data_IF_870450163326
#
_entry.id   IF_870450163326
#
_cell.length_a   1.000
_cell.length_b   1.000
_cell.length_c   1.000
_cell.angle_alpha   90.00
_cell.angle_beta   90.00
_cell.angle_gamma   90.00
#
_symmetry.space_group_name_H-M   'P 1'
#
loop_
_entity.id
_entity.type
_entity.pdbx_description
1 polymer ?
#
# COMPACT_ATOMS: atom_id res chain seq x y z
N UNK A 1 60.68 -3.84 -7.84
CA UNK A 1 59.60 -3.89 -9.03
C UNK A 1 58.77 -3.40 -8.36
N UNK A 2 58.44 -1.95 -8.82
CA UNK A 2 57.36 -0.99 -8.58
C UNK A 2 56.16 -0.88 -9.26
N UNK A 3 55.19 -1.15 -8.52
CA UNK A 3 53.65 -0.78 -8.96
C UNK A 3 53.58 0.31 -9.62
N UNK A 4 53.34 0.07 -11.14
CA UNK A 4 52.77 1.47 -11.61
C UNK A 4 51.40 1.10 -12.29
N UNK A 5 50.81 -0.29 -12.10
CA UNK A 5 49.66 -0.20 -12.38
C UNK A 5 48.31 0.06 -11.58
N UNK A 6 48.06 1.14 -10.67
CA UNK A 6 46.97 1.81 -10.10
C UNK A 6 46.86 3.25 -10.48
N UNK A 7 47.79 3.58 -10.75
CA UNK A 7 47.41 5.57 -11.38
C UNK A 7 46.90 4.89 -12.90
N UNK A 8 46.89 4.07 -13.66
CA UNK A 8 46.13 4.32 -15.06
C UNK A 8 44.91 3.50 -14.64
N UNK A 9 44.58 2.81 -14.16
CA UNK A 9 43.18 2.30 -13.58
C UNK A 9 42.39 3.20 -12.77
N UNK A 10 43.21 4.11 -12.03
CA UNK A 10 42.73 5.21 -11.16
C UNK A 10 42.23 6.01 -12.04
N UNK A 11 42.33 6.70 -12.99
CA UNK A 11 42.33 7.59 -14.45
C UNK A 11 41.44 7.47 -14.70
N UNK A 12 41.58 5.69 -15.88
CA UNK A 12 40.32 5.27 -16.35
C UNK A 12 39.30 5.15 -15.49
N UNK A 13 38.77 4.95 -14.48
CA UNK A 13 37.49 5.11 -13.52
C UNK A 13 37.24 6.47 -13.49
N UNK A 14 37.83 7.52 -13.14
CA UNK A 14 37.58 8.92 -12.80
C UNK A 14 36.97 9.29 -14.68
N UNK A 15 37.79 9.19 -15.20
CA UNK A 15 37.40 9.27 -17.08
C UNK A 15 36.32 8.74 -17.18
N UNK A 16 35.39 7.79 -16.95
CA UNK A 16 34.33 7.05 -17.06
C UNK A 16 33.52 7.91 -16.03
N UNK A 17 33.62 8.18 -14.84
CA UNK A 17 32.86 8.63 -13.68
C UNK A 17 32.44 10.21 -14.33
N UNK A 18 33.64 11.04 -15.06
CA UNK A 18 33.32 12.51 -15.87
C UNK A 18 32.07 12.33 -16.96
N UNK A 19 32.65 11.33 -17.64
CA UNK A 19 32.16 11.11 -19.10
C UNK A 19 30.21 10.58 -19.06
N UNK A 20 29.89 10.00 -17.94
CA UNK A 20 28.84 9.58 -17.32
C UNK A 20 28.16 10.46 -16.61
N UNK A 21 28.72 11.71 -16.39
CA UNK A 21 28.22 13.03 -15.44
C UNK A 21 27.50 13.87 -16.53
N UNK A 22 27.62 14.21 -17.62
CA UNK A 22 27.26 15.21 -18.74
C UNK A 22 26.16 14.99 -19.64
N UNK A 23 25.64 13.77 -19.70
CA UNK A 23 24.34 13.66 -20.77
C UNK A 23 23.06 13.08 -19.70
N UNK A 24 22.09 13.89 -19.27
CA UNK A 24 20.71 14.09 -19.26
C UNK A 24 20.58 15.02 -17.95
N UNK A 25 19.79 16.06 -18.05
CA UNK A 25 19.38 16.88 -17.17
C UNK A 25 17.94 16.58 -16.68
N UNK A 26 17.77 15.04 -16.93
CA UNK A 26 16.50 14.50 -16.85
C UNK A 26 16.63 13.71 -15.57
N UNK A 27 18.12 13.02 -15.75
CA UNK A 27 18.75 11.70 -14.17
C UNK A 27 19.16 12.59 -13.52
N UNK A 28 18.78 13.92 -13.03
CA UNK A 28 18.77 14.55 -11.84
C UNK A 28 18.50 14.80 -10.74
N UNK A 29 17.44 14.59 -10.84
CA UNK A 29 15.76 14.84 -10.16
C UNK A 29 15.73 13.71 -9.21
N UNK A 30 16.06 12.51 -9.27
CA UNK A 30 15.73 10.96 -9.25
C UNK A 30 17.32 10.44 -8.35
N UNK A 31 18.19 11.27 -8.54
CA UNK A 31 19.58 10.29 -7.87
C UNK A 31 19.26 9.92 -6.29
N UNK A 32 18.17 10.46 -5.45
CA UNK A 32 18.36 9.78 -4.31
C UNK A 32 16.90 9.01 -4.20
N UNK A 33 17.48 7.77 -3.42
CA UNK A 33 15.87 6.60 -2.93
C UNK A 33 14.98 7.41 -2.48
N UNK A 34 15.05 8.06 -1.00
CA UNK A 34 14.11 8.91 -1.23
C UNK A 34 13.34 9.47 -1.61
N UNK A 35 13.67 10.43 -2.96
CA UNK A 35 12.52 10.71 -3.85
C UNK A 35 11.82 10.66 -4.57
N UNK A 36 13.11 9.35 -5.06
CA UNK A 36 12.35 7.88 -5.86
C UNK A 36 10.86 7.46 -5.49
N UNK A 37 11.19 6.92 -3.67
CA UNK A 37 9.74 6.71 -2.88
C UNK A 37 8.67 7.80 -3.07
N UNK A 38 8.95 8.90 -2.67
CA UNK A 38 8.01 9.81 -2.77
C UNK A 38 7.36 9.76 -4.20
N UNK A 39 7.98 10.02 -5.21
CA UNK A 39 7.65 10.04 -6.38
C UNK A 39 6.86 8.78 -6.74
N UNK A 40 7.31 7.70 -6.66
CA UNK A 40 6.88 6.15 -6.67
C UNK A 40 4.82 6.02 -5.81
N UNK A 41 5.13 6.84 -4.73
CA UNK A 41 4.04 7.10 -3.50
C UNK A 41 2.81 7.80 -4.59
N UNK A 42 3.54 9.21 -5.09
CA UNK A 42 2.55 10.19 -5.88
C UNK A 42 2.31 9.50 -6.95
N UNK A 43 2.84 8.66 -7.49
CA UNK A 43 2.15 7.94 -8.91
C UNK A 43 1.03 7.03 -8.27
N UNK A 44 1.12 6.20 -7.31
CA UNK A 44 -0.06 5.25 -7.10
C UNK A 44 -1.09 5.50 -6.61
N UNK A 45 -0.68 7.18 -5.76
CA UNK A 45 -2.00 7.48 -5.08
C UNK A 45 -3.03 8.07 -6.40
N UNK A 46 -2.45 8.56 -7.23
CA UNK A 46 -3.48 8.89 -8.82
C UNK A 46 -3.98 8.12 -9.34
N UNK A 47 -4.18 7.20 -8.87
CA UNK A 47 -5.00 5.70 -9.65
C UNK A 47 -5.80 5.45 -8.95
N UNK A 48 -5.36 5.20 -7.50
CA UNK A 48 -6.27 5.21 -6.07
C UNK A 48 -7.06 6.12 -6.06
N UNK A 49 -6.99 7.40 -6.36
CA UNK A 49 -8.10 8.62 -5.81
C UNK A 49 -8.80 8.14 -6.94
N UNK A 50 -8.60 8.46 -8.40
CA UNK A 50 -10.00 8.18 -9.56
C UNK A 50 -10.46 6.98 -9.09
N UNK A 51 -10.40 5.86 -8.86
CA UNK A 51 -10.81 4.93 -8.67
C UNK A 51 -11.58 4.82 -7.82
N UNK A 52 -10.92 5.47 -6.11
CA UNK A 52 -12.16 5.95 -5.13
C UNK A 52 -13.03 6.53 -5.28
N UNK A 53 -13.13 7.81 -5.95
CA UNK A 53 -13.93 8.63 -6.52
C UNK A 53 -15.12 8.05 -7.23
N UNK A 54 -14.31 7.64 -8.41
CA UNK A 54 -15.00 7.10 -9.25
C UNK A 54 -16.33 6.09 -9.04
N UNK A 55 -16.05 5.20 -8.00
CA UNK A 55 -16.56 3.88 -6.95
C UNK A 55 -17.27 3.97 -6.11
N UNK A 56 -17.67 5.32 -5.15
CA UNK A 56 -17.94 5.84 -4.15
C UNK A 56 -19.36 5.49 -3.89
N UNK A 57 -20.02 5.66 -5.15
CA UNK A 57 -21.56 5.21 -4.83
C UNK A 57 -21.73 3.59 -5.35
N UNK A 58 -21.08 2.96 -6.05
CA UNK A 58 -20.78 1.26 -6.01
C UNK A 58 -20.29 0.65 -4.99
N UNK A 59 -19.77 1.78 -3.76
CA UNK A 59 -18.99 1.01 -2.78
C UNK A 59 -20.24 1.10 -1.56
N UNK A 60 -21.09 2.47 -1.35
CA UNK A 60 -22.35 2.79 -0.62
C UNK A 60 -23.15 1.50 -0.93
N UNK A 61 -23.44 1.37 -2.16
CA UNK A 61 -24.09 0.12 -2.40
C UNK A 61 -23.83 -1.32 -1.98
N UNK A 62 -22.74 -1.31 -2.34
CA UNK A 62 -22.32 -2.60 -1.80
C UNK A 62 -22.00 -3.51 -0.50
N UNK A 63 -21.72 -1.98 0.73
CA UNK A 63 -22.00 -2.27 2.11
C UNK A 63 -23.29 -2.44 2.45
N UNK A 64 -24.43 -2.28 1.74
CA UNK A 64 -25.99 -2.54 1.99
C UNK A 64 -26.10 -3.96 1.83
N UNK A 65 -24.94 -4.30 0.80
CA UNK A 65 -25.66 -6.41 0.50
C UNK A 65 -24.71 -7.29 1.16
N UNK A 66 -25.04 -7.91 2.19
CA UNK A 66 -24.39 -8.89 2.61
C UNK A 66 -23.26 -9.60 2.21
N UNK A 67 -23.48 -9.90 0.84
CA UNK A 67 -23.36 -10.99 -0.04
C UNK A 67 -21.96 -10.50 -0.53
N UNK A 68 -21.49 -8.88 -1.15
CA UNK A 68 -20.35 -8.62 -1.64
C UNK A 68 -19.22 -8.58 -0.88
N UNK A 69 -19.01 -7.94 0.57
CA UNK A 69 -18.69 -8.28 1.72
C UNK A 69 -17.67 -9.68 1.77
N UNK A 70 -18.97 -10.90 1.76
CA UNK A 70 -18.42 -12.32 1.47
C UNK A 70 -17.35 -12.61 0.28
N UNK A 71 -17.91 -12.19 -0.49
CA UNK A 71 -16.89 -12.67 -1.61
C UNK A 71 -15.72 -11.81 -1.33
N UNK A 72 -15.74 -10.90 -1.31
CA UNK A 72 -14.25 -9.84 -1.46
C UNK A 72 -13.60 -10.55 0.32
N UNK A 73 -13.75 -10.79 1.27
CA UNK A 73 -13.43 -12.08 1.73
C UNK A 73 -12.60 -12.81 1.26
N UNK A 74 -13.53 -13.17 0.82
CA UNK A 74 -12.85 -14.59 0.04
C UNK A 74 -11.99 -14.33 -1.06
N UNK A 75 -12.06 -13.38 -1.73
CA UNK A 75 -10.85 -12.89 -2.60
C UNK A 75 -9.72 -12.13 -1.62
N UNK A 76 -9.92 -11.69 -0.48
CA UNK A 76 -8.98 -11.57 0.44
C UNK A 76 -7.99 -12.26 0.78
N UNK A 77 -8.84 -13.50 0.91
CA UNK A 77 -8.53 -14.66 1.70
C UNK A 77 -7.07 -15.51 0.41
N UNK A 78 -8.08 -15.58 -0.52
CA UNK A 78 -6.90 -15.95 -1.96
C UNK A 78 -5.80 -15.14 -1.82
N UNK A 79 -5.47 -14.02 -1.81
CA UNK A 79 -4.79 -13.11 -2.23
C UNK A 79 -3.69 -13.04 -1.23
N UNK A 80 -3.94 -13.10 0.25
CA UNK A 80 -2.99 -13.11 1.62
C UNK A 80 -2.17 -14.68 1.38
N UNK A 81 -3.13 -15.97 0.70
CA UNK A 81 -2.66 -17.60 0.29
C UNK A 81 -1.62 -17.05 -0.98
N UNK A 82 -1.90 -16.36 -1.82
CA UNK A 82 -0.87 -15.81 -2.67
C UNK A 82 0.28 -15.36 -1.82
N UNK A 83 0.37 -14.53 -1.13
CA UNK A 83 1.47 -13.66 -0.52
C UNK A 83 2.36 -14.03 0.06
N UNK A 84 2.05 -15.11 0.74
CA UNK A 84 2.66 -15.97 1.53
C UNK A 84 3.84 -17.41 0.67
N UNK A 85 3.36 -17.58 -0.78
CA UNK A 85 3.86 -18.30 -1.80
C UNK A 85 4.72 -17.90 -2.79
N UNK A 86 4.86 -16.10 -3.31
CA UNK A 86 5.45 -15.77 -3.29
C UNK A 86 6.66 -15.35 -3.13
N UNK A 87 8.05 -15.64 -3.78
CA UNK A 87 9.21 -15.63 -3.30
C UNK A 87 9.85 -14.28 -2.68
N UNK A 88 10.52 -13.79 -1.93
CA UNK A 88 11.06 -12.63 -1.45
C UNK A 88 12.10 -11.99 -2.76
N UNK A 89 11.05 -10.99 -3.42
CA UNK A 89 12.00 -10.34 -4.24
C UNK A 89 12.87 -9.56 -3.59
N UNK A 90 13.87 -9.28 -5.16
CA UNK A 90 15.19 -8.15 -4.60
C UNK A 90 15.31 -6.57 -4.73
N UNK A 91 14.12 -6.29 -5.74
CA UNK A 91 13.98 -4.75 -5.76
C UNK A 91 14.17 -4.02 -3.94
N UNK A 92 14.78 -3.07 -4.80
CA UNK A 92 14.33 -1.65 -3.62
C UNK A 92 13.94 -0.58 -4.64
N UNK A 93 13.89 0.61 -3.70
CA UNK A 93 12.77 1.88 -3.96
C UNK A 93 13.25 2.21 -5.36
N UNK A 94 14.79 2.27 -5.56
CA UNK A 94 15.49 2.73 -6.89
C UNK A 94 15.44 1.62 -8.31
N UNK A 95 14.75 0.45 -7.89
CA UNK A 95 14.55 -0.44 -8.91
C UNK A 95 13.08 -0.66 -9.41
N UNK A 96 12.04 -0.37 -8.52
CA UNK A 96 10.62 -0.29 -8.83
C UNK A 96 10.39 1.00 -9.92
N UNK A 97 9.79 0.32 -11.19
CA UNK A 97 9.50 1.18 -11.86
C UNK A 97 7.97 2.45 -11.60
N UNK A 98 8.16 3.17 -12.45
CA UNK A 98 6.57 4.11 -12.04
C UNK A 98 5.20 3.33 -12.68
N UNK A 99 5.88 2.10 -13.52
CA UNK A 99 4.23 1.52 -13.95
C UNK A 99 3.87 0.54 -12.70
N UNK A 100 5.31 -0.07 -12.28
CA UNK A 100 4.76 -0.60 -10.87
C UNK A 100 4.03 -0.10 -9.87
N UNK A 101 4.45 0.95 -9.78
CA UNK A 101 3.43 2.35 -8.86
C UNK A 101 2.02 2.37 -9.55
N UNK A 102 2.13 2.53 -10.46
CA UNK A 102 0.60 2.90 -10.96
C UNK A 102 -0.58 1.54 -10.85
N UNK A 103 0.33 0.33 -11.11
CA UNK A 103 -0.56 -0.81 -11.02
C UNK A 103 -0.97 -1.01 -9.33
N UNK A 104 -0.29 -1.07 -8.86
CA UNK A 104 -0.09 -1.24 -7.67
C UNK A 104 -1.53 0.13 -6.58
N UNK A 105 -0.93 1.42 -7.18
CA UNK A 105 -2.12 2.41 -6.98
C UNK A 105 -3.53 1.98 -7.48
N UNK A 106 -3.44 1.09 -8.61
CA UNK A 106 -5.37 0.74 -9.20
C UNK A 106 -5.65 -0.42 -8.23
N UNK A 107 -4.55 -1.31 -7.72
CA UNK A 107 -5.25 -2.38 -7.12
C UNK A 107 -5.26 -1.76 -5.67
N UNK A 108 -4.74 -0.64 -4.98
CA UNK A 108 -5.39 0.02 -3.92
C UNK A 108 -6.73 0.51 -4.12
N UNK A 109 -7.08 1.32 -5.21
CA UNK A 109 -8.66 1.53 -5.44
C UNK A 109 -9.56 0.77 -5.68
N UNK A 110 -9.09 -0.72 -6.58
CA UNK A 110 -9.88 -1.75 -6.36
C UNK A 110 -10.29 -2.34 -4.70
N UNK A 111 -9.51 -2.12 -3.76
CA UNK A 111 -9.88 -2.54 -2.77
C UNK A 111 -10.27 -1.68 -1.69
N UNK A 112 -10.78 -0.45 -2.07
CA UNK A 112 -11.90 0.61 -1.46
C UNK A 112 -13.28 -0.81 -1.60
N UNK A 113 -13.56 -1.81 -1.75
CA UNK A 113 -14.38 -2.35 -1.90
C UNK A 113 -14.77 -2.81 -0.51
N UNK A 114 -15.78 -3.25 0.17
CA UNK A 114 -16.01 -3.90 2.06
C UNK A 114 -15.72 -5.59 1.70
N UNK A 115 -14.76 -5.47 2.79
CA UNK A 115 -14.58 -6.85 2.88
C UNK A 115 -13.02 -6.94 2.35
N UNK A 116 -12.55 -5.72 0.96
CA UNK A 116 -11.27 -6.33 0.15
C UNK A 116 -10.34 -5.26 1.23
N UNK A 117 -9.39 -6.42 2.11
CA UNK A 117 -8.35 -6.02 2.59
C UNK A 117 -7.48 -4.84 2.18
N UNK A 118 -7.43 -4.06 2.16
CA UNK A 118 -6.85 -2.55 1.43
C UNK A 118 -5.28 -2.93 1.78
N UNK A 119 -4.64 -3.80 2.56
CA UNK A 119 -2.94 -3.62 2.59
C UNK A 119 -2.64 -4.89 2.33
N UNK A 120 -3.76 -6.19 2.78
CA UNK A 120 -3.35 -7.23 1.91
C UNK A 120 -3.44 -7.37 0.45
N UNK A 121 -4.21 -7.03 -0.54
CA UNK A 121 -4.18 -6.57 -1.95
C UNK A 121 -2.91 -5.34 -2.20
N UNK A 122 -2.43 -4.39 -1.34
CA UNK A 122 -1.66 -3.56 -1.89
C UNK A 122 -0.24 -4.34 -1.55
N UNK A 123 -0.05 -5.46 -0.46
CA UNK A 123 1.17 -6.01 -0.58
C UNK A 123 1.71 -6.93 -1.65
N UNK A 124 0.53 -7.67 -1.53
CA UNK A 124 0.29 -9.03 -2.56
C UNK A 124 1.08 -8.14 -3.87
N UNK A 125 0.42 -6.98 -4.07
CA UNK A 125 0.28 -6.19 -5.49
C UNK A 125 2.06 -6.03 -5.56
N UNK A 126 2.59 -5.36 -4.08
CA UNK A 126 3.62 -5.29 -4.47
C UNK A 126 4.76 -6.09 -4.14
N UNK A 127 4.57 -7.84 -3.82
CA UNK A 127 5.21 -8.96 -3.73
C UNK A 127 5.55 -9.44 -5.08
N UNK A 128 4.30 -9.31 -5.66
CA UNK A 128 4.21 -9.64 -7.48
C UNK A 128 5.07 -8.79 -7.90
N UNK A 129 5.24 -7.59 -7.85
CA UNK A 129 6.11 -6.77 -8.65
C UNK A 129 8.06 -7.27 -8.54
N UNK A 130 7.84 -7.98 -7.52
CA UNK A 130 9.31 -8.06 -7.20
C UNK A 130 9.86 -7.49 -5.93
N UNK A 131 9.24 -7.12 -5.20
CA UNK A 131 9.89 -5.64 -4.08
C UNK A 131 10.09 -7.09 -2.46
N UNK A 132 11.25 -6.31 -2.05
CA UNK A 132 11.28 -7.21 -0.24
C UNK A 132 10.15 -6.96 0.09
N UNK A 133 9.78 -7.80 0.60
CA UNK A 133 8.72 -7.97 1.74
C UNK A 133 8.85 -6.75 2.71
N UNK A 134 10.45 -6.28 3.23
CA UNK A 134 10.36 -4.95 4.03
C UNK A 134 9.98 -4.01 3.31
N UNK A 135 10.31 -3.77 1.86
CA UNK A 135 9.96 -2.83 1.84
C UNK A 135 8.52 -2.77 0.95
N UNK A 136 8.13 -4.10 0.35
CA UNK A 136 6.18 -3.77 0.16
C UNK A 136 5.34 -3.15 1.16
N UNK A 137 5.52 -4.18 2.47
CA UNK A 137 5.05 -3.79 3.37
C UNK A 137 5.08 -2.15 4.25
N UNK A 138 6.41 -1.43 4.07
CA UNK A 138 6.54 -0.25 4.33
C UNK A 138 5.83 0.91 3.01
N UNK A 139 6.05 0.32 2.03
CA UNK A 139 5.39 1.31 0.63
C UNK A 139 4.03 0.82 0.78
N UNK A 140 3.44 0.17 1.01
CA UNK A 140 1.74 0.13 1.21
C UNK A 140 1.41 0.71 2.11
N UNK A 141 1.92 0.54 3.26
CA UNK A 141 1.45 0.99 4.62
C UNK A 141 1.70 3.23 4.33
N UNK A 142 2.59 3.62 3.74
CA UNK A 142 3.13 5.08 3.46
C UNK A 142 1.57 5.90 2.29
N UNK A 143 1.60 4.89 1.26
CA UNK A 143 1.00 4.84 -0.01
C UNK A 143 -0.75 5.02 0.80
N UNK A 144 -0.84 4.22 1.76
CA UNK A 144 -2.31 4.61 2.06
C UNK A 144 -2.55 6.24 2.77
N UNK A 145 -1.53 6.46 3.26
CA UNK A 145 -1.50 8.28 4.22
C UNK A 145 -2.46 9.14 3.06
N UNK A 146 -1.78 9.41 2.32
CA UNK A 146 -2.47 10.36 1.01
C UNK A 146 -3.73 9.79 0.48
N UNK A 147 -4.00 8.48 0.34
CA UNK A 147 -5.16 7.79 0.33
C UNK A 147 -6.42 7.86 0.84
N UNK A 148 -6.03 8.24 2.36
CA UNK A 148 -7.14 8.11 3.68
C UNK A 148 -6.93 9.66 3.67
N UNK A 149 -6.02 10.61 3.60
CA UNK A 149 -6.25 12.00 3.92
C UNK A 149 -6.93 12.23 2.26
N UNK A 150 -7.25 12.46 1.30
CA UNK A 150 -7.88 12.58 -0.23
C UNK A 150 -9.24 12.10 0.77
N UNK A 151 -9.80 10.65 1.03
CA UNK A 151 -10.95 10.44 1.66
C UNK A 151 -11.63 11.09 2.81
N UNK A 152 -10.62 12.04 3.42
CA UNK A 152 -10.87 12.60 4.73
C UNK A 152 -11.33 13.96 4.18
N UNK A 153 -10.66 14.42 2.95
CA UNK A 153 -11.47 15.50 2.21
C UNK A 153 -12.47 15.87 1.53
N UNK A 154 -12.97 14.45 1.12
CA UNK A 154 -14.49 14.33 0.45
C UNK A 154 -15.01 14.31 1.64
N UNK A 155 -15.01 13.51 2.50
CA UNK A 155 -16.05 13.45 3.50
C UNK A 155 -16.51 14.92 4.19
N UNK A 156 -15.30 15.01 4.67
CA UNK A 156 -15.44 16.57 5.77
C UNK A 156 -16.12 17.51 4.81
N UNK A 157 -16.75 17.72 3.89
CA UNK A 157 -17.31 18.34 2.98
C UNK A 157 -18.88 18.19 3.31
N UNK A 158 -19.21 16.79 3.49
CA UNK A 158 -20.96 16.37 3.84
C UNK A 158 -21.21 16.60 5.16
N UNK A 159 -20.03 16.71 6.16
CA UNK A 159 -20.24 17.44 7.60
C UNK A 159 -21.10 18.18 8.14
N UNK A 160 -22.08 18.33 8.41
CA UNK A 160 -22.44 19.63 9.08
C UNK A 160 -22.53 19.63 10.63
N UNK A 161 -21.14 20.68 10.86
CA UNK A 161 -20.11 21.10 11.74
C UNK A 161 -21.13 22.08 12.33
N UNK A 162 -22.44 22.52 12.17
CA UNK A 162 -23.15 22.99 13.09
C UNK A 162 -24.13 22.17 13.61
N UNK A 163 -23.97 21.20 13.32
CA UNK A 163 -24.96 19.95 14.51
C UNK A 163 -23.90 19.45 15.29
N UNK A 164 -22.51 19.94 15.51
CA UNK A 164 -22.03 18.97 16.50
C UNK A 164 -22.01 19.65 17.79
N UNK A 165 -22.39 19.22 18.95
CA UNK A 165 -22.51 19.04 19.99
C UNK A 165 -21.16 18.68 20.72
N UNK A 166 -20.70 19.60 22.23
CA UNK A 166 -19.43 19.76 22.56
C UNK A 166 -18.82 18.48 23.27
N UNK A 167 -20.11 17.30 23.17
CA UNK A 167 -19.85 15.86 23.77
C UNK A 167 -19.88 14.85 22.85
N UNK A 168 -19.71 15.83 21.65
CA UNK A 168 -19.54 14.58 19.75
C UNK A 168 -17.52 15.17 19.74
N UNK A 169 -17.21 16.15 19.99
CA UNK A 169 -16.06 16.60 20.37
C UNK A 169 -15.27 15.81 21.01
N UNK A 170 -15.55 15.17 22.20
CA UNK A 170 -14.44 14.89 23.58
C UNK A 170 -14.75 13.30 22.60
N UNK A 171 -15.57 12.37 22.30
CA UNK A 171 -15.79 11.33 21.56
C UNK A 171 -15.01 11.40 20.60
N UNK A 172 -14.76 11.98 19.31
CA UNK A 172 -13.85 12.00 18.20
C UNK A 172 -12.65 12.04 19.08
N UNK A 173 -11.91 13.14 19.95
CA UNK A 173 -10.72 12.98 20.37
C UNK A 173 -10.63 11.85 20.81
N UNK A 174 -11.38 10.87 21.68
CA UNK A 174 -10.90 9.99 22.47
C UNK A 174 -11.00 8.84 21.70
N UNK A 175 -12.30 8.53 20.49
CA UNK A 175 -11.97 7.63 19.74
C UNK A 175 -10.32 7.76 18.57
N UNK A 176 -10.22 8.95 18.30
CA UNK A 176 -8.65 9.32 17.18
C UNK A 176 -7.81 8.71 18.48
N UNK A 177 -7.45 8.75 19.64
CA UNK A 177 -5.89 8.38 20.61
C UNK A 177 -6.20 7.32 20.30
N UNK A 178 -7.56 6.18 20.98
CA UNK A 178 -7.73 4.95 21.12
C UNK A 178 -7.03 4.56 19.80
N UNK A 179 -8.02 5.00 17.97
CA UNK A 179 -7.32 4.34 17.08
C UNK A 179 -5.86 4.60 16.93
N UNK A 180 -5.12 5.77 17.16
CA UNK A 180 -3.88 5.87 17.23
C UNK A 180 -3.03 4.85 17.39
N UNK A 181 -3.36 4.80 19.26
CA UNK A 181 -2.79 3.58 19.75
C UNK A 181 -2.91 2.12 19.19
N UNK A 182 -4.28 1.71 19.10
CA UNK A 182 -4.05 0.17 18.56
C UNK A 182 -4.32 -0.01 17.29
N UNK A 183 -4.06 1.35 16.23
CA UNK A 183 -3.04 1.64 14.97
C UNK A 183 -1.77 0.98 15.14
N UNK A 184 -1.26 1.67 15.78
CA UNK A 184 0.25 1.34 15.98
C UNK A 184 0.62 0.08 16.54
N UNK A 185 -0.32 -0.80 17.45
CA UNK A 185 -0.20 -1.93 17.70
C UNK A 185 -0.19 -2.74 16.42
N UNK A 186 -1.36 -2.62 15.94
CA UNK A 186 -1.40 -3.45 14.68
C UNK A 186 -0.45 -3.53 13.85
N UNK A 187 -0.01 -2.15 13.35
CA UNK A 187 1.24 -1.92 12.00
C UNK A 187 2.65 -2.77 12.86
N UNK A 188 2.74 -2.90 13.97
CA UNK A 188 4.07 -3.17 14.51
C UNK A 188 3.90 -4.75 14.60
N UNK A 189 2.92 -5.59 14.65
CA UNK A 189 1.99 -6.76 14.72
C UNK A 189 2.39 -7.19 13.44
N UNK A 190 1.62 -6.46 12.05
CA UNK A 190 1.79 -6.86 10.72
C UNK A 190 3.32 -6.73 10.03
N UNK A 191 3.65 -5.75 10.20
CA UNK A 191 5.42 -6.25 10.37
C UNK A 191 6.03 -7.25 10.15
N UNK A 192 5.53 -7.88 11.68
CA UNK A 192 6.12 -9.15 12.20
C UNK A 192 5.67 -10.30 11.32
N UNK A 193 4.36 -9.98 11.32
CA UNK A 193 3.50 -11.12 10.35
C UNK A 193 4.00 -11.43 9.20
N UNK A 194 4.21 -10.44 8.70
CA UNK A 194 4.22 -10.52 6.97
C UNK A 194 5.84 -10.71 6.66
N UNK A 195 6.75 -10.22 7.47
CA UNK A 195 8.58 -10.72 7.84
C UNK A 195 8.53 -12.64 7.95
N UNK A 196 6.93 -12.87 8.79
CA UNK A 196 7.26 -14.46 9.26
C UNK A 196 6.50 -15.65 8.07
N UNK A 197 6.31 -15.05 7.01
CA UNK A 197 5.45 -15.44 6.08
C UNK A 197 4.43 -16.58 6.88
N UNK A 198 3.39 -15.44 7.77
CA UNK A 198 2.36 -16.05 8.51
C UNK A 198 0.74 -15.59 8.22
N UNK A 199 0.65 -14.97 6.56
CA UNK A 199 -0.51 -14.07 6.07
C UNK A 199 -1.55 -15.77 5.93
N UNK A 200 -1.32 -16.99 6.29
CA UNK A 200 -2.13 -18.33 6.04
C UNK A 200 -2.84 -18.04 7.11
N UNK A 201 -3.14 -17.44 8.26
CA UNK A 201 -3.30 -17.72 9.41
C UNK A 201 -4.72 -17.02 8.77
N UNK A 202 -4.38 -15.36 8.48
CA UNK A 202 -5.18 -14.21 8.38
C UNK A 202 -6.03 -14.95 7.28
N UNK A 203 -5.68 -15.72 6.05
CA UNK A 203 -6.21 -16.13 4.99
C UNK A 203 -7.19 -17.19 5.69
N UNK A 204 -7.01 -18.16 6.02
CA UNK A 204 -8.00 -18.85 6.67
C UNK A 204 -9.03 -18.34 7.24
N UNK A 205 -8.89 -17.67 8.08
CA UNK A 205 -10.09 -16.46 8.49
C UNK A 205 -10.49 -15.45 7.86
N UNK A 206 -10.43 -14.86 7.00
CA UNK A 206 -10.74 -14.42 5.91
C UNK A 206 -12.14 -15.17 5.29
N UNK A 207 -11.21 -16.73 4.99
CA UNK A 207 -12.12 -17.53 4.27
C UNK A 207 -12.99 -18.18 4.65
N UNK A 208 -13.06 -18.66 6.77
CA UNK A 208 -14.43 -18.85 7.26
C UNK A 208 -15.18 -17.47 7.08
N UNK A 209 -14.74 -16.15 7.38
CA UNK A 209 -15.77 -15.24 7.49
C UNK A 209 -16.40 -14.86 6.42
N UNK A 210 -15.94 -15.11 5.18
CA UNK A 210 -16.51 -14.53 3.72
C UNK A 210 -17.67 -16.31 3.71
N UNK A 211 -17.37 -17.14 4.24
CA UNK A 211 -18.37 -18.73 4.05
C UNK A 211 -19.74 -17.83 4.96
N UNK A 212 -19.30 -17.49 6.21
CA UNK A 212 -20.43 -16.97 7.07
C UNK A 212 -21.00 -15.71 6.65
N UNK A 213 -20.72 -14.62 6.08
CA UNK A 213 -21.10 -13.51 5.38
C UNK A 213 -21.76 -14.22 4.45
N UNK A 214 -21.66 -15.15 3.52
CA UNK A 214 -22.61 -15.70 2.49
C UNK A 214 -23.78 -16.30 3.01
N UNK A 215 -23.17 -17.00 3.90
CA UNK A 215 -24.38 -18.07 4.37
C UNK A 215 -25.26 -17.46 4.75
N UNK A 216 -24.71 -16.41 5.70
CA UNK A 216 -26.26 -15.43 6.26
C UNK A 216 -27.24 -14.83 5.57
N UNK A 217 -26.13 -14.28 4.26
CA UNK A 217 -27.27 -13.49 3.44
C UNK A 217 -28.24 -14.40 2.66
N UNK A 218 -27.72 -15.78 2.68
CA UNK A 218 -29.16 -17.19 2.13
C UNK A 218 -30.07 -17.12 2.97
N UNK A 219 -29.81 -16.48 4.45
CA UNK A 219 -30.97 -17.41 5.67
C UNK A 219 -31.70 -15.93 6.04
N UNK A 220 -31.35 -15.27 5.65
CA UNK A 220 -31.70 -13.87 5.68
C UNK A 220 -33.17 -13.78 4.76
#
# INVERSE_FOLDING_TARGET
STPIKSSAASDVYKRQRVITKEDLPYRKIVHNSYRKFVMLVIVSTIPTGIIGIAAKDLVSAAEQILLVPGICLIITAVLLFIADRIPDGGKTPKQVTYTNAFLIGISQGIATMPGLSRSGTTITACLSTGMTRKFAVKYSFIMSIPAILGALVVEIKDVEFAALQSADILNYIVGTLVAAVVGYICIKTMLVVVRKKKFTIFSIYCLIMGLVSIGGYFYM
#
